data_IF_049627235268
#
_entry.id   IF_049627235268
#
_cell.length_a   1.000
_cell.length_b   1.000
_cell.length_c   1.000
_cell.angle_alpha   90.00
_cell.angle_beta   90.00
_cell.angle_gamma   90.00
#
_symmetry.space_group_name_H-M   'P 1'
#
loop_
_entity.id
_entity.type
_entity.pdbx_description
1 polymer ?
#
# COMPACT_ATOMS: atom_id res chain seq x y z
N UNK A 1 -5.05 -14.86 9.07
CA UNK A 1 -5.65 -14.35 7.83
C UNK A 1 -4.42 -14.05 7.14
N UNK A 2 -3.66 -13.41 7.45
CA UNK A 2 -2.37 -13.13 5.82
C UNK A 2 -1.83 -14.29 6.00
N UNK A 3 -1.50 -15.30 6.18
CA UNK A 3 -0.91 -16.87 5.64
C UNK A 3 -1.84 -17.03 4.82
N UNK A 4 -3.42 -17.23 5.05
CA UNK A 4 -4.71 -17.60 4.18
C UNK A 4 -4.36 -16.91 3.02
N UNK A 5 -4.44 -15.96 3.28
CA UNK A 5 -4.70 -14.66 1.81
C UNK A 5 -3.63 -15.17 1.03
N UNK A 6 -2.72 -15.21 1.32
CA UNK A 6 -0.84 -15.37 0.90
C UNK A 6 -1.06 -16.68 -0.06
N UNK A 7 -1.76 -17.55 0.36
CA UNK A 7 -1.87 -18.98 0.01
C UNK A 7 -3.11 -19.11 -1.01
N UNK A 8 -4.11 -18.39 -0.78
CA UNK A 8 -5.60 -17.92 -2.02
C UNK A 8 -5.06 -17.18 -2.90
N UNK A 9 -4.11 -16.31 -3.15
CA UNK A 9 -3.68 -15.19 -3.80
C UNK A 9 -2.25 -16.20 -5.10
N UNK A 10 -1.47 -16.83 -4.04
CA UNK A 10 -0.67 -18.10 -4.36
C UNK A 10 -0.67 -19.13 -5.01
N UNK A 11 -2.17 -19.78 -4.79
CA UNK A 11 -2.48 -20.95 -5.63
C UNK A 11 -3.41 -20.14 -6.99
N UNK A 12 -4.27 -19.16 -7.02
CA UNK A 12 -4.36 -18.59 -7.98
C UNK A 12 -3.64 -17.76 -9.46
N UNK A 13 -2.57 -17.52 -8.99
CA UNK A 13 -1.53 -16.97 -9.46
C UNK A 13 0.26 -17.84 -9.74
N UNK A 14 -0.07 -19.00 -9.39
CA UNK A 14 0.61 -20.01 -9.41
C UNK A 14 1.16 -20.36 -10.60
N UNK A 15 3.08 -20.53 -10.25
CA UNK A 15 3.94 -20.25 -11.43
C UNK A 15 3.55 -19.31 -12.82
N UNK A 16 3.42 -18.19 -12.56
CA UNK A 16 2.67 -17.17 -13.28
C UNK A 16 4.43 -16.33 -13.14
N UNK A 17 4.83 -16.05 -12.39
CA UNK A 17 6.26 -15.00 -12.09
C UNK A 17 7.03 -15.16 -13.30
N UNK A 18 7.24 -16.11 -14.34
CA UNK A 18 8.10 -16.66 -15.44
C UNK A 18 7.73 -15.82 -16.47
N UNK A 19 6.05 -16.17 -16.90
CA UNK A 19 5.56 -15.75 -17.80
C UNK A 19 5.52 -14.24 -18.25
N UNK A 20 6.16 -13.74 -19.20
CA UNK A 20 6.36 -12.69 -19.43
C UNK A 20 6.33 -11.90 -20.82
N UNK A 21 6.35 -13.08 -21.89
CA UNK A 21 6.47 -13.15 -23.32
C UNK A 21 5.40 -12.72 -23.23
N UNK A 22 3.74 -12.86 -23.17
CA UNK A 22 3.03 -12.13 -23.77
C UNK A 22 2.35 -10.97 -23.52
N UNK A 23 1.73 -9.53 -23.81
CA UNK A 23 1.18 -8.51 -22.68
C UNK A 23 0.36 -9.20 -21.78
N UNK A 24 -0.83 -9.67 -22.42
CA UNK A 24 -1.58 -10.45 -21.38
C UNK A 24 -1.42 -11.02 -20.10
N UNK A 25 -0.29 -11.84 -20.20
CA UNK A 25 0.38 -12.59 -19.23
C UNK A 25 0.74 -11.15 -18.41
N UNK A 26 1.65 -10.27 -18.59
CA UNK A 26 2.11 -8.88 -17.56
C UNK A 26 1.42 -8.37 -17.27
N UNK A 27 0.04 -7.81 -18.03
CA UNK A 27 -0.73 -7.40 -17.29
C UNK A 27 -1.99 -8.75 -16.14
N UNK A 28 -1.57 -9.35 -16.35
CA UNK A 28 -2.19 -10.47 -15.64
C UNK A 28 -1.66 -11.04 -14.16
N UNK A 29 -0.01 -10.45 -14.60
CA UNK A 29 0.72 -10.41 -13.64
C UNK A 29 0.68 -9.13 -12.59
N UNK A 30 0.73 -8.13 -13.43
CA UNK A 30 0.93 -6.91 -12.64
C UNK A 30 -0.91 -6.32 -12.10
N UNK A 31 -1.70 -6.82 -12.24
CA UNK A 31 -3.26 -7.10 -12.12
C UNK A 31 -2.88 -8.00 -10.29
N UNK A 32 -2.18 -9.01 -10.70
CA UNK A 32 -1.97 -9.62 -9.97
C UNK A 32 -1.34 -9.55 -8.30
N UNK A 33 -0.48 -8.71 -8.53
CA UNK A 33 0.77 -8.03 -7.81
C UNK A 33 -0.24 -6.91 -6.83
N UNK A 34 -0.84 -5.94 -7.73
CA UNK A 34 -1.88 -4.85 -7.30
C UNK A 34 -3.12 -5.26 -6.62
N UNK A 35 -3.52 -6.68 -6.81
CA UNK A 35 -5.12 -7.50 -6.00
C UNK A 35 -4.40 -8.00 -4.87
N UNK A 36 -3.26 -8.57 -4.79
CA UNK A 36 -2.80 -9.10 -3.59
C UNK A 36 -2.69 -8.53 -2.51
N UNK A 37 -1.75 -7.10 -2.91
CA UNK A 37 -1.42 -6.18 -1.85
C UNK A 37 -2.26 -4.85 -1.63
N UNK A 38 -3.31 -4.67 -2.21
CA UNK A 38 -5.05 -3.67 -2.09
C UNK A 38 -5.27 -4.31 -0.99
N UNK A 39 -5.92 -5.95 -1.37
CA UNK A 39 -7.16 -6.97 -0.70
C UNK A 39 -6.35 -6.59 1.04
N UNK A 40 -5.06 -7.45 1.15
CA UNK A 40 -4.25 -7.62 2.50
C UNK A 40 -3.83 -5.94 3.07
N UNK A 41 -3.67 -4.56 1.92
CA UNK A 41 -3.23 -3.57 2.77
C UNK A 41 -5.01 -2.83 3.33
N UNK A 42 -5.63 -3.53 2.74
CA UNK A 42 -7.26 -2.76 3.15
C UNK A 42 -7.89 -3.59 4.26
N UNK A 43 -7.87 -4.73 4.10
CA UNK A 43 -7.82 -5.31 5.56
C UNK A 43 -7.17 -5.01 6.99
N UNK A 44 -5.98 -4.80 6.61
CA UNK A 44 -5.13 -4.34 8.09
C UNK A 44 -5.49 -3.27 8.19
N UNK A 45 -5.92 -1.94 7.20
CA UNK A 45 -6.54 -1.29 7.50
C UNK A 45 -7.82 -0.82 7.86
N UNK A 46 -8.63 -1.74 7.30
CA UNK A 46 -9.85 -1.80 8.38
C UNK A 46 -9.89 -2.33 10.01
N UNK A 47 -8.80 -3.02 10.28
CA UNK A 47 -8.49 -3.86 11.88
C UNK A 47 -7.93 -2.87 11.89
N UNK A 48 -6.82 -2.37 11.61
CA UNK A 48 -6.76 -0.83 12.63
C UNK A 48 -7.51 0.15 12.71
N UNK A 49 -8.51 0.94 12.01
CA UNK A 49 -9.62 1.36 11.82
C UNK A 49 -10.55 0.94 13.40
N UNK A 50 -10.86 0.08 13.31
CA UNK A 50 -11.78 0.06 14.36
C UNK A 50 -10.85 -0.12 15.80
N UNK A 51 -10.00 -0.41 15.92
CA UNK A 51 -8.99 -0.19 17.14
C UNK A 51 -8.98 0.91 17.63
N UNK A 52 -8.57 1.77 16.94
CA UNK A 52 -8.05 3.22 16.91
C UNK A 52 -9.68 4.18 17.59
N UNK A 53 -10.82 3.77 16.59
CA UNK A 53 -12.08 4.18 16.79
C UNK A 53 -12.49 3.81 18.29
N UNK A 54 -11.99 2.73 19.08
CA UNK A 54 -12.34 2.10 20.46
C UNK A 54 -11.26 3.15 21.27
N UNK A 55 -9.95 3.37 21.15
CA UNK A 55 -8.78 4.21 21.84
C UNK A 55 -9.51 5.66 21.61
N UNK A 56 -9.89 6.03 20.60
CA UNK A 56 -10.38 8.01 20.98
C UNK A 56 -11.57 8.00 21.10
N UNK A 57 -12.45 6.86 21.60
CA UNK A 57 -13.50 7.11 22.30
C UNK A 57 -13.23 7.28 23.79
N UNK A 58 -12.12 6.35 24.37
CA UNK A 58 -11.79 6.21 25.69
C UNK A 58 -10.88 7.27 25.95
N UNK A 59 -9.87 7.94 24.97
CA UNK A 59 -9.23 9.30 24.97
C UNK A 59 -9.79 10.42 25.43
N UNK A 60 -11.27 10.58 24.74
CA UNK A 60 -12.24 11.73 24.65
C UNK A 60 -12.78 11.73 26.37
N UNK A 61 -13.05 10.61 27.17
CA UNK A 61 -13.80 10.34 28.29
C UNK A 61 -12.47 11.05 29.17
N UNK A 62 -11.33 10.49 29.12
CA UNK A 62 -10.28 11.06 29.60
C UNK A 62 -9.75 12.57 29.86
N UNK A 63 -9.46 12.98 28.75
CA UNK A 63 -9.42 14.40 28.20
C UNK A 63 -10.81 14.84 29.10
N UNK A 64 -11.95 14.49 29.44
CA UNK A 64 -12.90 15.70 29.60
C UNK A 64 -12.94 15.16 31.39
N UNK A 65 -12.11 14.36 31.72
CA UNK A 65 -11.77 14.70 33.75
C UNK A 65 -10.36 15.22 33.42
N UNK A 66 -9.58 15.84 32.39
CA UNK A 66 -8.63 16.62 32.78
C UNK A 66 -7.55 15.74 33.55
N UNK A 67 -7.83 14.29 32.93
CA UNK A 67 -6.31 13.14 33.14
C UNK A 67 -5.48 12.90 32.62
N UNK A 68 -5.70 13.08 31.33
CA UNK A 68 -4.42 12.79 29.84
C UNK A 68 -4.63 14.26 29.14
N UNK A 69 -3.56 14.87 29.21
CA UNK A 69 -2.92 15.84 28.05
C UNK A 69 -2.29 15.20 26.80
N UNK A 70 -2.46 16.47 26.16
CA UNK A 70 -2.30 15.89 24.43
C UNK A 70 -1.19 15.13 23.98
N UNK A 71 -0.13 15.63 24.90
CA UNK A 71 1.32 14.62 24.76
C UNK A 71 1.32 13.47 25.09
N UNK A 72 1.02 13.18 26.24
CA UNK A 72 0.59 11.52 26.21
C UNK A 72 0.28 10.86 25.17
N UNK A 73 -0.86 11.52 24.85
CA UNK A 73 -1.33 10.75 23.30
C UNK A 73 -0.48 11.00 21.91
N UNK A 74 0.45 11.18 22.04
CA UNK A 74 1.61 11.70 21.05
C UNK A 74 2.65 10.66 21.37
N UNK A 75 3.22 10.61 22.60
CA UNK A 75 4.02 9.52 22.71
C UNK A 75 3.55 8.22 22.53
N UNK A 76 2.11 7.97 23.24
CA UNK A 76 1.91 6.30 22.76
C UNK A 76 1.29 6.26 21.83
N UNK A 77 1.22 7.06 20.68
CA UNK A 77 1.14 7.27 18.99
C UNK A 77 2.53 6.45 18.82
N UNK A 78 3.71 7.28 19.26
CA UNK A 78 5.10 6.90 18.42
C UNK A 78 5.60 5.46 19.02
N UNK A 79 4.82 4.90 20.09
CA UNK A 79 5.66 3.68 20.78
C UNK A 79 4.70 2.67 20.13
N UNK A 80 3.64 2.64 20.02
CA UNK A 80 2.00 1.96 19.10
C UNK A 80 3.22 2.10 18.04
N UNK A 81 3.26 2.98 17.00
CA UNK A 81 3.98 2.55 15.58
C UNK A 81 5.17 2.03 15.58
N UNK A 82 5.63 1.70 16.93
CA UNK A 82 6.94 1.01 16.58
C UNK A 82 6.83 -0.54 17.02
N UNK A 83 5.57 -0.62 17.61
CA UNK A 83 5.10 -2.19 17.87
C UNK A 83 4.70 -2.48 16.98
N UNK A 84 3.49 -1.90 16.36
CA UNK A 84 2.88 -2.13 15.16
C UNK A 84 4.14 -2.64 13.77
N UNK A 85 4.73 -1.11 13.88
CA UNK A 85 6.27 -1.98 12.53
C UNK A 85 6.91 -2.97 12.77
N UNK A 86 7.43 -3.22 13.87
CA UNK A 86 7.84 -4.82 14.52
C UNK A 86 7.00 -5.70 13.72
N UNK A 87 6.01 -5.81 14.45
CA UNK A 87 4.37 -6.78 14.02
C UNK A 87 4.33 -6.78 12.72
N UNK A 88 4.45 -5.76 11.64
CA UNK A 88 3.89 -5.81 10.30
C UNK A 88 4.89 -6.14 9.72
N UNK A 89 6.71 -6.14 10.46
CA UNK A 89 7.82 -6.76 9.50
C UNK A 89 7.56 -7.65 9.20
N UNK A 90 6.98 -8.33 10.69
CA UNK A 90 6.82 -10.50 10.71
C UNK A 90 5.96 -11.04 10.08
N UNK A 91 4.83 -9.89 9.53
CA UNK A 91 3.43 -10.72 9.29
C UNK A 91 3.97 -10.06 7.66
N UNK A 92 4.30 -9.21 7.01
CA UNK A 92 4.81 -9.07 6.05
C UNK A 92 5.98 -9.74 5.13
N UNK A 93 6.99 -10.43 6.21
CA UNK A 93 8.27 -10.74 5.89
C UNK A 93 7.42 -12.85 5.32
N UNK A 94 6.62 -12.96 6.59
CA UNK A 94 5.86 -14.14 6.48
C UNK A 94 4.93 -14.42 5.04
N UNK A 95 4.28 -13.47 4.53
CA UNK A 95 3.36 -13.12 3.45
C UNK A 95 4.26 -13.19 2.45
N UNK A 96 4.97 -12.43 2.20
CA UNK A 96 6.45 -11.91 0.94
C UNK A 96 6.83 -13.26 0.57
N UNK A 97 7.61 -14.18 1.61
CA UNK A 97 8.01 -15.49 1.30
C UNK A 97 6.89 -16.46 1.01
N UNK A 98 5.79 -16.73 1.23
CA UNK A 98 4.82 -17.17 0.71
C UNK A 98 4.58 -16.60 -0.52
N UNK A 99 4.16 -15.68 -1.15
CA UNK A 99 3.91 -15.35 -2.27
C UNK A 99 5.25 -15.49 -3.26
N UNK A 100 6.36 -15.10 -3.21
CA UNK A 100 7.26 -15.37 -3.99
C UNK A 100 7.83 -16.61 -4.20
N UNK A 101 7.56 -17.63 -3.25
CA UNK A 101 7.31 -18.86 -3.63
C UNK A 101 6.42 -19.33 -4.35
N UNK A 102 5.79 -19.11 -4.30
CA UNK A 102 4.46 -19.78 -4.75
C UNK A 102 3.97 -18.66 -6.47
N UNK A 103 4.51 -17.71 -6.51
CA UNK A 103 4.56 -17.58 -7.73
C UNK A 103 5.86 -17.48 -8.77
N UNK A 104 6.66 -18.52 -7.87
CA UNK A 104 7.91 -18.57 -8.24
C UNK A 104 9.02 -17.75 -9.45
N UNK A 105 8.75 -16.31 -8.60
CA UNK A 105 9.80 -15.21 -9.17
C UNK A 105 11.23 -15.55 -9.17
N UNK A 106 12.19 -14.97 -9.65
CA UNK A 106 13.44 -15.17 -10.19
C UNK A 106 14.12 -15.35 -8.88
N UNK A 107 14.62 -15.86 -7.86
CA UNK A 107 15.40 -16.21 -6.63
C UNK A 107 16.86 -15.32 -6.65
N UNK A 108 16.45 -13.64 -6.49
CA UNK A 108 17.54 -12.91 -6.47
C UNK A 108 17.28 -11.73 -5.13
N UNK A 109 18.30 -11.93 -4.33
CA UNK A 109 18.36 -11.32 -2.97
C UNK A 109 17.95 -9.73 -3.30
N UNK A 110 18.42 -9.12 -4.32
CA UNK A 110 18.41 -8.18 -4.18
C UNK A 110 16.55 -7.67 -4.74
N UNK A 111 15.91 -8.35 -5.89
CA UNK A 111 14.98 -8.23 -6.21
C UNK A 111 13.76 -8.80 -5.03
N UNK A 112 14.53 -9.53 -4.08
CA UNK A 112 13.43 -10.46 -3.28
C UNK A 112 13.53 -8.74 -1.65
N UNK A 113 14.67 -8.28 -1.91
CA UNK A 113 14.77 -7.36 -0.86
C UNK A 113 14.05 -6.25 -1.45
N UNK A 114 13.81 -5.64 -2.56
CA UNK A 114 13.50 -4.35 -2.71
C UNK A 114 11.52 -4.68 -3.33
N UNK A 115 11.36 -6.34 -2.93
CA UNK A 115 9.85 -6.61 -3.21
C UNK A 115 9.74 -6.63 -1.57
N UNK A 116 10.55 -6.95 -1.02
CA UNK A 116 9.91 -6.73 1.09
C UNK A 116 9.60 -5.59 1.17
N UNK A 117 10.88 -4.74 0.81
CA UNK A 117 10.74 -3.03 1.49
C UNK A 117 9.52 -2.55 0.68
N UNK A 118 9.05 -2.71 -0.30
CA UNK A 118 7.61 -2.06 -1.12
C UNK A 118 6.09 -2.79 -0.45
N UNK A 119 6.28 -4.21 -0.59
CA UNK A 119 5.09 -4.52 0.88
C UNK A 119 5.20 -3.91 2.06
N UNK A 120 6.55 -3.92 2.64
CA UNK A 120 6.43 -3.83 4.26
C UNK A 120 6.09 -1.76 4.26
N UNK A 121 6.64 -1.17 3.39
CA UNK A 121 6.43 0.46 3.60
C UNK A 121 4.51 0.54 2.93
N UNK A 122 4.04 -0.18 2.24
CA UNK A 122 2.71 -0.52 1.60
C UNK A 122 1.92 -0.41 3.12
N UNK A 123 2.25 -1.38 3.48
CA UNK A 123 1.74 -2.16 4.88
C UNK A 123 1.38 -0.83 5.81
N UNK A 124 2.95 -0.45 6.55
CA UNK A 124 2.72 0.43 7.07
C UNK A 124 2.00 1.96 6.71
N UNK A 125 2.56 2.21 5.39
CA UNK A 125 1.25 3.50 4.55
C UNK A 125 -0.16 3.11 4.98
N UNK A 126 -0.50 1.52 4.69
CA UNK A 126 -2.16 1.01 4.62
C UNK A 126 -2.48 1.74 6.13
N UNK A 127 -1.78 1.47 7.57
CA UNK A 127 -1.91 1.52 8.71
C UNK A 127 -2.26 3.21 9.02
N UNK A 128 -1.09 3.66 8.59
CA UNK A 128 -1.20 5.20 8.63
C UNK A 128 -2.25 5.77 8.17
N UNK A 129 -2.70 5.41 6.79
CA UNK A 129 -3.83 5.74 5.76
C UNK A 129 -5.46 5.48 6.68
N UNK A 130 -5.48 3.87 6.96
CA UNK A 130 -6.36 3.58 8.23
C UNK A 130 -7.12 4.75 9.68
N UNK A 131 -5.81 5.00 9.96
CA UNK A 131 -5.60 6.03 11.50
C UNK A 131 -5.92 7.37 10.90
N UNK A 132 -5.45 8.19 9.63
CA UNK A 132 -5.75 9.26 9.60
C UNK A 132 -7.26 9.40 8.90
N UNK A 133 -8.08 8.60 8.21
CA UNK A 133 -9.16 8.07 8.02
C UNK A 133 -10.35 8.36 8.95
N UNK A 134 -10.00 7.64 10.56
CA UNK A 134 -10.59 7.85 11.46
C UNK A 134 -10.06 9.18 12.43
N UNK A 135 -9.22 9.32 12.03
CA UNK A 135 -9.18 10.79 12.60
C UNK A 135 -10.34 12.11 12.20
N UNK A 136 -10.16 11.74 10.82
CA UNK A 136 -10.90 12.85 10.07
C UNK A 136 -12.43 12.48 9.88
N UNK A 137 -12.61 11.44 10.26
CA UNK A 137 -14.51 11.34 10.07
C UNK A 137 -14.80 10.97 11.72
N UNK A 138 -16.18 11.29 11.94
CA UNK A 138 -17.01 11.36 13.41
C UNK A 138 -17.72 9.72 13.39
N UNK A 139 -17.03 8.78 12.71
CA UNK A 139 -17.72 7.36 13.12
C UNK A 139 -17.36 6.68 12.12
N UNK A 140 -16.66 5.24 12.82
CA UNK A 140 -16.04 3.99 12.12
C UNK A 140 -17.02 3.67 10.29
N UNK A 141 -18.30 3.55 10.33
CA UNK A 141 -18.97 3.08 9.41
C UNK A 141 -18.44 4.67 8.16
N UNK A 142 -18.13 6.17 8.38
CA UNK A 142 -18.35 6.29 7.61
C UNK A 142 -16.91 6.48 7.11
N UNK A 143 -15.54 6.35 8.15
CA UNK A 143 -14.22 5.76 7.67
C UNK A 143 -14.27 4.72 6.45
N UNK A 144 -15.01 3.40 6.74
CA UNK A 144 -14.78 2.12 5.91
C UNK A 144 -15.46 2.49 4.77
N UNK A 145 -17.02 3.44 4.60
CA UNK A 145 -17.54 4.02 3.09
C UNK A 145 -16.11 4.82 2.41
N UNK A 146 -15.36 6.06 3.17
CA UNK A 146 -14.50 6.88 2.17
C UNK A 146 -13.36 6.11 2.45
N UNK A 147 -12.73 5.08 3.03
CA UNK A 147 -11.48 4.44 2.41
C UNK A 147 -11.83 3.87 0.99
N UNK A 148 -12.55 3.53 0.53
CA UNK A 148 -12.47 2.73 -0.56
C UNK A 148 -12.36 3.98 -1.50
N UNK A 149 -13.66 5.33 -1.76
CA UNK A 149 -13.84 6.28 -2.40
C UNK A 149 -12.10 6.66 -2.40
N UNK A 150 -11.32 7.10 -1.98
CA UNK A 150 -10.24 7.49 -1.97
C UNK A 150 -9.10 6.86 -2.86
N UNK A 151 -9.39 5.15 -2.44
CA UNK A 151 -8.65 4.19 -3.31
C UNK A 151 -9.12 3.75 -4.74
N UNK A 152 -10.53 4.10 -4.67
CA UNK A 152 -10.84 3.48 -6.07
C UNK A 152 -10.73 4.08 -7.43
N UNK A 153 -10.36 5.26 -7.13
CA UNK A 153 -10.07 7.03 -8.46
C UNK A 153 -9.42 6.22 -9.68
N UNK A 154 -9.02 4.95 -9.67
CA UNK A 154 -7.86 4.54 -10.62
C UNK A 154 -7.96 4.07 -11.71
N UNK A 155 -8.88 3.72 -12.65
CA UNK A 155 -9.11 2.77 -13.48
C UNK A 155 -9.80 3.03 -14.65
N UNK A 156 -10.49 4.03 -14.53
CA UNK A 156 -11.54 3.98 -15.62
C UNK A 156 -11.98 5.76 -16.42
N UNK A 157 -10.96 6.41 -17.11
CA UNK A 157 -11.26 7.35 -18.31
C UNK A 157 -11.00 8.48 -16.96
N UNK A 158 -9.60 8.67 -16.25
CA UNK A 158 -9.22 9.90 -15.51
C UNK A 158 -8.73 11.40 -16.75
N UNK A 159 -10.36 12.17 -16.32
CA UNK A 159 -10.29 13.43 -17.65
C UNK A 159 -9.06 14.71 -17.37
N UNK A 160 -8.43 15.08 -18.12
CA UNK A 160 -6.83 15.70 -18.03
C UNK A 160 -6.73 16.60 -16.78
N UNK A 161 -7.91 16.82 -16.30
CA UNK A 161 -7.58 17.61 -14.95
C UNK A 161 -7.44 17.08 -13.54
N UNK A 162 -7.30 15.70 -13.16
CA UNK A 162 -7.71 14.88 -12.72
C UNK A 162 -6.16 13.77 -12.41
N UNK A 163 -5.26 13.88 -13.33
CA UNK A 163 -4.24 13.39 -13.97
C UNK A 163 -2.95 13.66 -12.52
N UNK A 164 -3.44 14.99 -12.12
CA UNK A 164 -2.59 15.18 -10.78
C UNK A 164 -2.55 14.11 -9.64
N UNK A 165 -3.76 13.79 -9.31
CA UNK A 165 -4.26 12.32 -8.82
C UNK A 165 -3.83 11.52 -8.66
N UNK A 166 -3.41 10.99 -9.83
CA UNK A 166 -2.38 9.64 -9.80
C UNK A 166 -0.96 10.05 -9.21
N UNK A 167 -0.19 10.85 -9.60
CA UNK A 167 0.98 11.77 -8.55
C UNK A 167 0.45 11.93 -7.15
N UNK A 168 -0.89 11.75 -6.96
CA UNK A 168 -0.99 12.01 -5.49
C UNK A 168 -1.34 10.53 -4.99
N UNK A 169 -1.27 9.54 -5.69
CA UNK A 169 -2.14 8.22 -4.98
C UNK A 169 -0.98 7.81 -4.72
N UNK A 170 -0.98 7.18 -3.71
CA UNK A 170 0.35 6.00 -3.11
C UNK A 170 -0.10 4.96 -3.87
N UNK A 171 -1.03 4.32 -4.22
CA UNK A 171 -1.57 3.00 -4.94
C UNK A 171 -0.83 2.89 -5.78
N UNK A 172 -0.64 4.11 -6.73
CA UNK A 172 -0.12 4.12 -8.08
C UNK A 172 1.48 4.06 -8.00
N UNK A 173 2.00 4.62 -7.00
CA UNK A 173 3.48 4.66 -6.63
C UNK A 173 3.85 3.72 -5.76
N UNK A 174 3.19 2.56 -5.47
CA UNK A 174 3.43 1.23 -4.83
C UNK A 174 3.16 0.52 -6.32
N UNK A 175 2.13 0.13 -6.83
CA UNK A 175 1.97 -0.50 -8.08
C UNK A 175 4.01 0.07 -9.28
N UNK A 176 3.70 1.28 -9.39
CA UNK A 176 4.93 1.36 -9.63
C UNK A 176 6.23 0.63 -9.13
N UNK A 177 6.79 0.64 -8.12
CA UNK A 177 7.66 0.15 -7.37
C UNK A 177 7.76 -1.25 -7.21
N UNK A 178 6.42 -2.06 -7.30
CA UNK A 178 6.85 -3.61 -7.18
C UNK A 178 7.00 -3.86 -8.70
N UNK A 179 6.29 -3.23 -9.88
CA UNK A 179 6.73 -3.42 -11.02
C UNK A 179 7.98 -3.33 -11.62
N UNK A 180 8.21 -2.44 -11.39
CA UNK A 180 9.87 -2.12 -11.60
C UNK A 180 11.01 -2.55 -11.00
N UNK A 181 10.47 -3.17 -9.68
CA UNK A 181 11.56 -4.28 -8.81
C UNK A 181 11.45 -5.31 -9.34
N UNK A 182 10.65 -6.28 -10.35
CA UNK A 182 10.57 -7.38 -10.66
C UNK A 182 10.90 -7.72 -11.81
N UNK A 183 10.49 -6.70 -12.53
CA UNK A 183 10.19 -6.61 -14.03
C UNK A 183 10.89 -5.81 -14.72
N UNK A 184 11.55 -4.17 -14.34
CA UNK A 184 12.07 -3.31 -14.64
C UNK A 184 13.71 -3.97 -14.95
N UNK A 185 14.30 -4.90 -14.33
CA UNK A 185 15.58 -4.82 -14.71
C UNK A 185 15.97 -6.43 -15.45
N UNK A 186 14.46 -6.86 -16.34
CA UNK A 186 14.66 -8.03 -17.79
C UNK A 186 14.79 -7.25 -18.89
N UNK A 187 15.54 -8.03 -19.56
CA UNK A 187 15.86 -7.60 -20.82
C UNK A 187 15.15 -8.83 -21.47
N UNK A 188 14.00 -8.76 -21.17
CA UNK A 188 12.87 -9.89 -22.17
C UNK A 188 12.32 -9.04 -22.90
N UNK A 189 11.89 -9.56 -24.02
CA UNK A 189 10.48 -9.28 -25.31
C UNK A 189 9.59 -9.59 -24.73
N UNK A 190 8.37 -8.65 -25.55
CA UNK A 190 7.43 -8.81 -25.26
C UNK A 190 6.77 -8.81 -26.78
N UNK A 191 6.00 -9.74 -26.44
CA UNK A 191 4.86 -9.67 -27.47
C UNK A 191 3.52 -8.72 -27.55
N UNK A 192 3.50 -8.29 -28.05
CA UNK A 192 2.42 -7.52 -28.77
C UNK A 192 1.57 -7.94 -29.67
N UNK A 193 0.65 -8.28 -29.77
CA UNK A 193 -0.37 -8.44 -30.67
C UNK A 193 -0.38 -7.29 -31.94
N UNK A 194 -0.43 -5.82 -31.42
CA UNK A 194 -0.35 -5.06 -32.67
C UNK A 194 0.68 -4.49 -33.30
N UNK A 195 1.99 -4.56 -32.62
CA UNK A 195 3.50 -3.99 -32.58
C UNK A 195 4.34 -5.19 -32.50
N UNK A 196 4.47 -6.20 -32.54
CA UNK A 196 5.47 -7.27 -32.61
C UNK A 196 6.44 -7.49 -31.52
N UNK A 197 7.50 -7.37 -31.19
CA UNK A 197 8.71 -8.01 -30.22
C UNK A 197 9.37 -6.60 -29.76
N UNK A 198 8.64 -5.89 -28.88
CA UNK A 198 9.34 -4.63 -28.08
C UNK A 198 9.57 -5.30 -26.52
N UNK A 199 11.06 -4.48 -26.67
CA UNK A 199 12.00 -4.53 -25.75
C UNK A 199 10.78 -4.51 -24.69
N UNK A 200 10.79 -5.11 -23.30
CA UNK A 200 9.58 -4.52 -21.97
C UNK A 200 9.92 -3.64 -21.33
N UNK A 201 11.55 -3.04 -21.55
CA UNK A 201 12.13 -2.35 -20.39
C UNK A 201 11.06 -1.03 -21.15
N UNK A 202 11.26 -1.21 -22.90
CA UNK A 202 10.59 0.31 -23.58
C UNK A 202 9.00 0.15 -23.68
N UNK A 203 8.58 -0.74 -23.69
CA UNK A 203 7.02 -1.09 -23.24
C UNK A 203 6.65 -0.42 -21.80
N UNK A 204 7.79 -0.51 -20.47
CA UNK A 204 7.36 -0.18 -18.86
C UNK A 204 7.13 1.11 -19.49
N UNK A 205 7.92 1.90 -20.27
CA UNK A 205 8.77 3.18 -20.38
C UNK A 205 7.23 3.99 -20.96
N UNK A 206 6.83 3.71 -22.25
CA UNK A 206 6.15 4.16 -23.00
C UNK A 206 4.88 4.22 -22.35
N UNK A 207 4.35 3.34 -22.29
CA UNK A 207 3.20 2.39 -21.61
C UNK A 207 2.82 2.67 -20.74
N UNK A 208 3.50 2.59 -19.37
CA UNK A 208 3.54 2.99 -18.02
C UNK A 208 4.27 4.03 -16.87
N UNK A 209 4.86 4.36 -18.04
CA UNK A 209 5.80 5.70 -17.49
C UNK A 209 6.60 5.04 -16.68
N UNK A 210 6.99 3.97 -16.56
CA UNK A 210 7.63 3.56 -15.42
C UNK A 210 9.79 3.13 -15.89
N UNK A 211 10.24 3.82 -14.90
CA UNK A 211 11.90 4.00 -15.40
C UNK A 211 12.11 3.32 -13.93
N UNK A 212 13.58 2.32 -14.39
CA UNK A 212 14.38 1.67 -13.24
C UNK A 212 15.05 2.67 -12.82
N UNK A 213 15.63 3.59 -12.95
CA UNK A 213 16.80 4.34 -12.35
C UNK A 213 15.92 5.35 -11.27
N UNK A 214 14.43 5.72 -11.31
CA UNK A 214 13.38 6.36 -10.28
C UNK A 214 13.28 5.51 -9.34
N UNK A 215 13.48 3.56 -9.34
CA UNK A 215 13.08 3.24 -7.98
C UNK A 215 13.00 3.47 -6.39
N UNK A 216 14.50 3.96 -6.57
CA UNK A 216 14.53 4.56 -5.37
C UNK A 216 14.08 6.06 -4.77
N UNK A 217 13.59 6.22 -5.95
CA UNK A 217 13.12 7.99 -5.68
C UNK A 217 12.00 7.66 -5.31
N UNK A 218 10.91 6.79 -5.79
CA UNK A 218 9.80 5.70 -5.56
C UNK A 218 9.80 5.36 -3.80
N UNK A 219 10.95 5.06 -3.48
CA UNK A 219 10.98 4.18 -2.22
C UNK A 219 11.21 5.52 -0.93
N UNK A 220 11.43 6.69 -1.54
CA UNK A 220 11.36 8.05 -0.72
C UNK A 220 9.91 8.68 -0.97
N UNK A 221 9.58 8.19 -2.12
CA UNK A 221 7.86 9.25 -1.76
C UNK A 221 7.28 8.39 -0.66
N UNK A 222 7.32 6.87 -1.00
CA UNK A 222 6.41 6.00 0.23
C UNK A 222 7.13 6.71 1.70
N UNK A 223 7.83 7.22 1.98
CA UNK A 223 8.11 7.64 2.92
C UNK A 223 7.61 8.57 3.48
N UNK A 224 8.05 9.67 2.58
CA UNK A 224 7.07 11.03 2.16
C UNK A 224 5.44 10.99 2.64
N UNK A 225 4.74 10.02 1.69
CA UNK A 225 3.29 9.91 1.99
C UNK A 225 2.92 9.10 3.43
N UNK A 226 3.81 8.33 4.02
CA UNK A 226 4.04 7.99 5.26
C UNK A 226 3.81 8.80 6.54
N UNK A 227 4.83 10.24 6.44
CA UNK A 227 5.20 11.31 6.79
C UNK A 227 3.79 12.11 6.80
N UNK A 228 3.59 12.06 5.84
CA UNK A 228 2.69 13.33 5.50
C UNK A 228 0.96 12.82 6.31
N UNK A 229 0.72 10.98 6.23
CA UNK A 229 -0.57 10.86 7.04
C UNK A 229 -0.67 10.99 8.41
N UNK A 230 1.06 10.51 8.76
CA UNK A 230 1.23 10.92 9.93
C UNK A 230 0.77 12.00 10.99
N UNK A 231 1.33 13.41 10.02
CA UNK A 231 1.45 14.72 10.34
C UNK A 231 -0.42 15.01 10.08
N UNK A 232 -1.44 15.17 9.11
CA UNK A 232 -2.55 14.74 8.89
C UNK A 232 -3.44 14.04 10.51
N UNK A 233 -2.87 13.17 10.87
CA UNK A 233 -3.58 12.07 11.65
C UNK A 233 -3.28 13.11 12.94
N UNK A 234 -1.97 13.36 12.98
CA UNK A 234 -1.91 14.00 14.20
C UNK A 234 -2.62 15.53 14.54
N UNK A 235 -2.91 16.13 13.37
CA UNK A 235 -3.31 17.16 13.67
C UNK A 235 -4.96 17.27 13.44
N UNK A 236 -5.26 16.19 12.49
CA UNK A 236 -6.49 15.78 13.19
C UNK A 236 -7.39 15.58 14.28
N UNK A 237 -6.73 14.49 15.29
CA UNK A 237 -6.88 14.33 16.46
C UNK A 237 -6.77 15.62 17.64
N UNK A 238 -5.73 16.71 17.45
CA UNK A 238 -5.36 18.04 18.40
C UNK A 238 -6.31 18.87 17.91
N UNK A 239 -7.36 19.32 16.86
CA UNK A 239 -7.75 19.80 16.12
C UNK A 239 -9.12 19.51 15.68
N UNK A 240 -9.48 18.25 15.83
CA UNK A 240 -11.31 17.73 15.55
C UNK A 240 -11.54 16.87 16.64
N UNK A 241 -12.52 17.30 17.78
CA UNK A 241 -13.59 17.17 18.51
C UNK A 241 -14.76 16.95 17.75
N UNK A 242 -14.91 15.39 18.01
CA UNK A 242 -16.65 15.40 17.08
C UNK A 242 -17.23 14.56 18.33
N UNK A 243 -17.01 15.03 19.44
CA UNK A 243 -17.93 15.04 20.61
C UNK A 243 -18.46 16.36 20.70
N UNK A 244 -19.92 16.29 19.59
CA UNK A 244 -20.37 17.61 20.19
C UNK A 244 -21.88 16.83 20.80
N UNK A 245 -22.21 16.83 21.39
CA UNK A 245 -23.29 16.29 22.72
C UNK A 245 -24.50 17.03 21.73
#
# INVERSE_FOLDING_TARGET
>A
MTIVIAALFGLIFWNKGQKTTKQQDLMNLLGAMYAAVLFLGALNASAVQSVVAIERTVFYCERAVGMYSALPYAFSQVTQMQFVAIYNAIQTLAYTLLLYSMIRFEWKATKFLWFYYYIFTCFVYFTLYGMMVVALTPGHQIAAICTPFFLSFLEFQIPIWWRWYYWASPVAWMLYGLVTSQVGDKNASLEIPEAGNVPLKVYLKVSLGFEYDFLPAVAVAHLGFGLLFFFVFAYGIKFLNFQRR
#
